data_IF_253573170816
#
_entry.id   IF_253573170816
#
_cell.length_a   1.000
_cell.length_b   1.000
_cell.length_c   1.000
_cell.angle_alpha   90.00
_cell.angle_beta   90.00
_cell.angle_gamma   90.00
#
_symmetry.space_group_name_H-M   'P 1'
#
loop_
_entity.id
_entity.type
_entity.pdbx_description
1 polymer ?
#
# COMPACT_ATOMS: atom_id res chain seq x y z
N UNK A 1 -47.15 45.77 34.66
CA UNK A 1 -46.48 44.59 34.55
C UNK A 1 -46.50 43.78 33.19
N UNK A 2 -45.28 43.50 32.80
CA UNK A 2 -45.46 42.96 31.46
C UNK A 2 -44.80 41.41 31.59
N UNK A 3 -45.30 40.04 31.41
CA UNK A 3 -45.08 38.99 31.36
C UNK A 3 -44.10 38.51 30.13
N UNK A 4 -42.65 38.52 30.47
CA UNK A 4 -41.59 37.96 29.12
C UNK A 4 -42.18 36.68 29.23
N UNK A 5 -42.54 36.03 27.75
CA UNK A 5 -42.82 34.57 27.42
C UNK A 5 -41.32 33.72 27.53
N UNK A 6 -40.77 32.93 27.94
CA UNK A 6 -39.88 32.22 28.81
C UNK A 6 -39.80 30.85 28.10
N UNK A 7 -41.27 30.44 27.30
CA UNK A 7 -41.13 28.96 26.54
C UNK A 7 -40.70 28.56 25.56
N UNK A 8 -40.09 29.70 24.39
CA UNK A 8 -39.94 29.71 23.00
C UNK A 8 -38.34 29.10 22.89
N UNK A 9 -37.41 29.04 23.94
CA UNK A 9 -36.22 28.47 23.72
C UNK A 9 -36.17 27.04 24.13
N UNK A 10 -36.77 26.47 25.23
CA UNK A 10 -36.34 25.29 25.46
C UNK A 10 -36.89 24.25 24.10
N UNK A 11 -38.22 24.59 23.92
CA UNK A 11 -38.30 23.70 22.67
C UNK A 11 -37.97 23.16 21.62
N UNK A 12 -37.09 24.70 21.06
CA UNK A 12 -35.80 24.80 19.83
C UNK A 12 -34.67 23.69 20.13
N UNK A 13 -34.41 23.94 21.43
CA UNK A 13 -33.00 22.89 22.00
C UNK A 13 -33.76 21.25 22.06
N UNK A 14 -34.72 21.22 22.22
CA UNK A 14 -35.14 20.18 22.49
C UNK A 14 -35.43 19.20 21.15
N UNK A 15 -35.89 19.88 20.13
CA UNK A 15 -35.99 18.80 18.60
C UNK A 15 -34.97 18.98 17.93
N UNK A 16 -33.80 19.31 17.93
CA UNK A 16 -32.68 19.47 18.04
C UNK A 16 -31.73 18.49 18.43
N UNK A 17 -31.97 18.22 19.57
CA UNK A 17 -31.54 17.10 20.34
C UNK A 17 -32.18 15.54 19.95
N UNK A 18 -33.33 15.58 19.40
CA UNK A 18 -34.42 14.27 19.01
C UNK A 18 -33.66 13.99 17.38
N UNK A 19 -33.66 15.06 16.78
CA UNK A 19 -33.03 14.96 15.12
C UNK A 19 -31.31 14.37 15.04
N UNK A 20 -30.50 14.64 15.97
CA UNK A 20 -29.27 14.00 15.91
C UNK A 20 -29.35 12.78 16.50
N UNK A 21 -29.99 12.26 17.49
CA UNK A 21 -30.20 10.99 18.22
C UNK A 21 -30.44 10.00 17.21
N UNK A 22 -31.25 10.95 16.04
CA UNK A 22 -32.16 9.91 14.66
C UNK A 22 -30.74 9.61 13.89
N UNK A 23 -29.93 10.81 13.43
CA UNK A 23 -29.17 10.53 12.63
C UNK A 23 -27.74 9.79 12.62
N UNK A 24 -27.63 9.46 14.12
CA UNK A 24 -26.31 8.58 14.12
C UNK A 24 -26.33 6.93 14.24
N UNK A 25 -27.90 6.64 14.59
CA UNK A 25 -27.97 5.05 14.01
C UNK A 25 -27.31 4.81 12.67
N UNK A 26 -27.81 5.58 11.52
CA UNK A 26 -27.78 5.45 10.19
C UNK A 26 -26.32 5.21 9.23
N UNK A 27 -25.61 6.42 10.30
CA UNK A 27 -24.32 6.02 9.88
C UNK A 27 -23.45 4.79 10.19
N UNK A 28 -24.14 4.13 10.99
CA UNK A 28 -23.49 2.79 12.00
C UNK A 28 -23.78 2.07 10.84
N UNK A 29 -24.83 1.79 10.19
CA UNK A 29 -25.30 0.84 9.41
C UNK A 29 -24.71 0.81 7.63
N UNK A 30 -24.51 1.46 7.40
CA UNK A 30 -23.61 1.62 6.24
C UNK A 30 -22.06 1.28 5.76
N UNK A 31 -21.43 1.08 7.09
CA UNK A 31 -19.76 0.77 7.11
C UNK A 31 -19.82 -0.55 7.12
N UNK A 32 -20.97 -1.59 7.20
CA UNK A 32 -21.03 -2.81 7.29
C UNK A 32 -20.50 -3.79 6.19
N UNK A 33 -20.73 -3.50 4.94
CA UNK A 33 -20.73 -4.07 3.87
C UNK A 33 -19.81 -3.13 2.76
N UNK A 34 -18.60 -2.52 3.34
CA UNK A 34 -17.81 -2.64 2.05
C UNK A 34 -17.16 -3.85 1.76
N UNK A 35 -17.80 -4.73 0.76
CA UNK A 35 -16.68 -6.13 0.41
C UNK A 35 -15.93 -5.47 -0.48
N UNK A 36 -14.68 -5.40 0.47
CA UNK A 36 -13.30 -4.81 -0.12
C UNK A 36 -13.14 -5.49 -1.02
N UNK A 37 -12.77 -4.75 -1.96
CA UNK A 37 -12.11 -5.65 -3.28
C UNK A 37 -11.29 -7.16 -2.98
N UNK A 38 -11.35 -8.26 -3.94
CA UNK A 38 -10.55 -9.56 -3.42
C UNK A 38 -9.56 -8.87 -3.40
N UNK A 39 -8.68 -9.16 -2.18
CA UNK A 39 -7.05 -8.56 -1.51
C UNK A 39 -6.29 -8.73 -3.02
N UNK A 40 -5.81 -7.74 -3.42
CA UNK A 40 -4.92 -8.46 -4.45
C UNK A 40 -3.45 -8.45 -3.61
N UNK A 41 -2.63 -8.69 -4.81
CA UNK A 41 -1.04 -8.34 -4.35
C UNK A 41 -0.49 -7.08 -4.76
N UNK A 42 0.50 -6.61 -4.24
CA UNK A 42 0.72 -5.15 -4.84
C UNK A 42 1.23 -5.62 -6.31
N UNK A 43 0.85 -4.72 -7.12
CA UNK A 43 1.53 -4.70 -8.64
C UNK A 43 3.25 -4.57 -8.65
N UNK A 44 3.91 -4.81 -9.40
CA UNK A 44 5.56 -4.47 -9.88
C UNK A 44 5.78 -3.01 -9.96
N UNK A 45 4.79 -2.54 -10.84
CA UNK A 45 5.28 -0.79 -11.08
C UNK A 45 4.30 -0.06 -10.26
N UNK A 46 3.83 -0.64 -9.18
CA UNK A 46 2.50 0.30 -7.90
C UNK A 46 4.30 0.96 -7.16
N UNK A 47 4.17 2.13 -7.19
CA UNK A 47 5.40 3.02 -6.24
C UNK A 47 5.45 2.55 -4.80
N UNK A 48 5.00 2.28 -3.84
CA UNK A 48 4.88 1.64 -2.86
C UNK A 48 5.90 0.10 -3.18
N UNK A 49 5.62 -0.95 -4.07
CA UNK A 49 6.44 -1.89 -4.19
C UNK A 49 7.90 -1.43 -4.50
N UNK A 50 7.90 -0.48 -5.57
CA UNK A 50 9.27 -0.13 -5.99
C UNK A 50 10.30 0.94 -5.04
N UNK A 51 9.43 1.96 -4.02
CA UNK A 51 9.97 2.15 -2.32
C UNK A 51 10.23 1.28 -1.77
N UNK A 52 9.54 0.17 -1.55
CA UNK A 52 10.29 -1.01 -0.37
C UNK A 52 11.47 -1.90 -1.37
N UNK A 53 11.71 -1.98 -2.52
CA UNK A 53 12.42 -2.82 -2.98
C UNK A 53 13.69 -1.51 -2.93
N UNK A 54 13.48 -0.32 -3.67
CA UNK A 54 14.34 0.80 -3.46
C UNK A 54 15.21 0.90 -2.04
N UNK A 55 14.49 1.07 -0.54
CA UNK A 55 14.95 0.91 0.49
C UNK A 55 15.69 -0.35 0.74
N UNK A 56 15.35 -1.49 0.65
CA UNK A 56 16.03 -2.94 0.99
C UNK A 56 17.45 -3.34 0.13
N UNK A 57 17.18 -2.62 -1.04
CA UNK A 57 18.27 -2.37 -2.25
C UNK A 57 19.39 -1.18 -1.08
N UNK A 58 19.10 -0.58 -0.71
CA UNK A 58 20.00 0.28 -0.35
C UNK A 58 20.69 -0.25 1.09
N UNK A 59 19.97 -1.27 1.76
CA UNK A 59 20.20 -1.44 3.06
C UNK A 59 21.39 -2.79 2.67
N UNK A 60 20.95 -2.80 1.86
CA UNK A 60 21.78 -4.41 1.62
C UNK A 60 23.09 -4.15 0.86
N UNK A 61 23.28 -2.95 0.01
CA UNK A 61 24.57 -2.97 -1.43
C UNK A 61 25.30 -1.65 -0.62
N UNK A 62 25.02 -0.86 0.36
CA UNK A 62 25.64 0.14 0.66
C UNK A 62 25.86 0.91 -0.53
N UNK A 63 24.97 0.79 -2.07
CA UNK A 63 24.96 2.05 -3.07
C UNK A 63 23.77 2.49 -2.87
N UNK A 64 23.83 3.96 -3.72
CA UNK A 64 22.68 4.35 -3.73
C UNK A 64 21.96 4.14 -4.45
N UNK A 65 20.46 3.79 -4.36
CA UNK A 65 19.85 3.89 -6.05
C UNK A 65 19.12 4.61 -6.43
N UNK A 66 19.82 5.81 -7.40
CA UNK A 66 19.16 6.58 -8.22
C UNK A 66 18.11 6.68 -9.44
N UNK A 67 17.73 4.78 -9.88
CA UNK A 67 16.42 5.20 -10.46
C UNK A 67 16.24 3.57 -9.73
N UNK A 68 14.81 3.24 -10.03
CA UNK A 68 14.12 1.64 -10.63
C UNK A 68 13.01 2.02 -11.24
N UNK A 69 12.84 1.38 -12.16
CA UNK A 69 12.06 1.45 -13.25
C UNK A 69 11.42 0.49 -13.80
N UNK A 70 10.40 0.19 -15.23
CA UNK A 70 10.77 -0.78 -16.42
C UNK A 70 9.89 -2.20 -15.28
N UNK A 71 9.01 -1.87 -14.20
CA UNK A 71 8.78 -3.18 -13.16
C UNK A 71 8.25 -3.62 -13.79
N UNK A 72 8.32 -5.46 -14.41
CA UNK A 72 7.29 -6.14 -15.29
C UNK A 72 6.81 -7.34 -14.54
N UNK A 73 6.10 -7.94 -14.50
CA UNK A 73 5.52 -9.04 -13.94
C UNK A 73 6.14 -10.11 -15.02
N UNK A 74 6.83 -10.98 -14.38
CA UNK A 74 7.72 -12.01 -15.28
C UNK A 74 6.83 -13.67 -14.91
N UNK A 75 5.90 -13.25 -14.14
CA UNK A 75 5.51 -15.00 -13.36
C UNK A 75 4.53 -14.19 -12.18
N UNK A 76 3.61 -14.80 -12.42
CA UNK A 76 2.38 -15.06 -11.12
C UNK A 76 2.23 -16.54 -10.56
N UNK A 77 1.93 -16.87 -9.11
CA UNK A 77 1.53 -18.19 -8.64
C UNK A 77 0.35 -18.24 -9.28
N UNK A 78 0.13 -19.71 -9.31
CA UNK A 78 -1.59 -20.43 -9.77
C UNK A 78 -2.77 -19.63 -8.44
N UNK A 79 -2.65 -19.53 -7.23
CA UNK A 79 -3.57 -18.76 -6.93
C UNK A 79 -3.62 -17.39 -6.12
N UNK A 80 -2.76 -16.71 -7.08
CA UNK A 80 -2.15 -15.20 -7.36
C UNK A 80 -1.45 -15.21 -5.93
N UNK A 81 -0.84 -15.91 -5.04
CA UNK A 81 -0.22 -16.36 -3.42
C UNK A 81 1.23 -15.62 -3.49
N UNK A 82 1.78 -15.40 -5.07
CA UNK A 82 2.94 -14.76 -5.00
C UNK A 82 3.18 -14.31 -6.71
N UNK A 83 4.17 -13.12 -6.73
CA UNK A 83 3.91 -12.30 -7.84
C UNK A 83 6.15 -12.28 -8.04
N UNK A 84 6.46 -13.00 -9.21
CA UNK A 84 7.91 -12.46 -9.75
C UNK A 84 8.04 -11.35 -10.24
N UNK A 85 8.36 -10.16 -10.52
CA UNK A 85 8.81 -9.28 -10.95
C UNK A 85 10.42 -9.31 -11.40
N UNK A 86 10.77 -8.69 -12.68
CA UNK A 86 12.00 -7.97 -13.32
C UNK A 86 11.55 -6.35 -13.26
N UNK A 87 12.37 -6.04 -12.74
CA UNK A 87 13.03 -3.99 -12.65
C UNK A 87 14.74 -3.94 -13.21
N UNK A 88 14.57 -2.62 -13.71
CA UNK A 88 15.66 -1.85 -13.94
C UNK A 88 16.04 -0.69 -12.89
N UNK A 89 17.03 -1.10 -12.44
CA UNK A 89 18.18 -0.49 -11.49
C UNK A 89 19.18 0.28 -11.38
N UNK A 90 19.05 1.53 -11.35
CA UNK A 90 20.50 2.39 -11.54
C UNK A 90 21.09 3.07 -10.46
N UNK A 91 22.01 2.59 -10.54
CA UNK A 91 23.47 3.06 -9.28
C UNK A 91 24.45 3.95 -9.77
N UNK A 92 25.32 4.00 -8.72
CA UNK A 92 26.52 5.15 -9.30
C UNK A 92 27.16 4.41 -10.51
N UNK A 93 27.20 2.44 -10.09
CA UNK A 93 27.95 2.21 -11.16
C UNK A 93 27.57 1.92 -12.23
N UNK A 94 26.51 2.11 -12.49
CA UNK A 94 25.97 1.92 -14.03
C UNK A 94 24.19 1.64 -13.74
N UNK A 95 23.84 0.47 -14.93
CA UNK A 95 22.78 0.29 -15.08
C UNK A 95 22.60 -1.64 -14.87
N UNK A 96 21.70 -2.26 -14.36
CA UNK A 96 21.67 -3.49 -13.94
C UNK A 96 20.13 -4.03 -14.28
N UNK A 97 19.43 -5.38 -14.54
CA UNK A 97 18.36 -6.01 -14.30
C UNK A 97 18.30 -6.16 -13.00
N UNK A 98 17.04 -6.19 -12.27
CA UNK A 98 16.79 -7.47 -10.69
C UNK A 98 15.93 -8.12 -10.70
N UNK A 99 16.15 -8.76 -10.12
CA UNK A 99 14.97 -10.05 -9.55
C UNK A 99 14.37 -9.65 -8.35
N UNK A 100 12.93 -9.65 -8.06
CA UNK A 100 12.16 -9.52 -6.92
C UNK A 100 10.98 -10.29 -7.03
N UNK A 101 10.58 -10.41 -5.76
CA UNK A 101 9.28 -11.60 -5.55
C UNK A 101 8.50 -10.55 -4.57
N UNK A 102 7.15 -10.63 -4.58
CA UNK A 102 6.40 -9.77 -3.72
C UNK A 102 5.12 -10.78 -3.63
N UNK A 103 4.85 -11.30 -2.26
CA UNK A 103 4.14 -12.11 -1.90
C UNK A 103 3.67 -12.04 -0.40
N UNK A 104 2.30 -13.06 -0.11
CA UNK A 104 1.75 -12.78 1.32
C UNK A 104 2.48 -13.26 2.31
N UNK A 105 2.88 -12.44 3.14
CA UNK A 105 3.03 -13.26 4.55
C UNK A 105 1.49 -13.44 5.40
N UNK A 106 0.72 -12.71 5.48
CA UNK A 106 -0.64 -13.45 5.91
C UNK A 106 -1.75 -12.70 4.64
N UNK A 107 -2.25 -13.57 4.38
CA UNK A 107 -3.41 -13.24 3.07
C UNK A 107 -4.39 -13.06 3.96
N UNK A 108 -4.55 -13.70 4.53
CA UNK A 108 -5.83 -12.99 5.48
C UNK A 108 -6.02 -11.66 5.65
N UNK A 109 -4.85 -10.87 6.39
CA UNK A 109 -4.96 -9.60 7.32
C UNK A 109 -4.20 -9.39 5.75
N UNK A 110 -4.19 -9.25 4.65
CA UNK A 110 -3.44 -8.71 3.76
C UNK A 110 -2.11 -7.49 3.88
N UNK A 111 -0.90 -8.93 4.26
CA UNK A 111 0.30 -8.23 4.99
C UNK A 111 0.98 -8.76 4.20
N UNK A 112 1.47 -8.09 2.60
CA UNK A 112 2.40 -8.68 1.89
C UNK A 112 3.86 -8.72 2.28
N UNK A 113 5.10 -9.69 1.58
CA UNK A 113 6.49 -9.05 2.01
C UNK A 113 6.84 -9.15 0.43
N UNK A 114 8.22 -8.85 0.47
CA UNK A 114 9.26 -8.44 -0.44
C UNK A 114 10.45 -9.40 -0.31
N UNK A 115 11.03 -9.95 -1.60
CA UNK A 115 12.22 -10.91 -1.37
C UNK A 115 12.92 -10.81 -3.09
N UNK A 116 13.97 -10.62 -3.07
CA UNK A 116 15.05 -10.49 -4.05
C UNK A 116 16.34 -10.97 -4.44
N UNK A 117 17.01 -10.82 -4.99
CA UNK A 117 18.47 -11.49 -5.64
C UNK A 117 19.36 -10.52 -4.58
N UNK A 118 19.27 -9.06 -4.78
CA UNK A 118 20.12 -7.99 -3.96
C UNK A 118 20.40 -6.87 -5.75
N UNK A 119 21.17 -6.12 -5.31
CA UNK A 119 22.31 -5.56 -6.41
C UNK A 119 23.37 -7.04 -6.65
N UNK A 120 23.68 -6.85 -8.26
CA UNK A 120 24.78 -7.80 -8.84
C UNK A 120 25.92 -7.10 -8.55
N UNK A 121 27.04 -7.92 -7.58
CA UNK A 121 28.39 -7.30 -7.52
C UNK A 121 29.29 -7.32 -8.52
N UNK A 122 29.87 -6.17 -8.33
CA UNK A 122 30.74 -5.40 -9.86
C UNK A 122 31.73 -6.17 -10.41
N UNK A 123 31.97 -7.67 -9.29
CA UNK A 123 33.23 -8.17 -9.47
C UNK A 123 32.61 -8.90 -10.64
N UNK A 124 31.79 -9.44 -11.03
CA UNK A 124 31.29 -10.36 -12.05
C UNK A 124 31.45 -10.72 -13.74
N UNK A 125 31.85 -9.10 -13.44
CA UNK A 125 31.84 -8.61 -15.57
C UNK A 125 33.43 -9.26 -16.02
N UNK A 126 34.43 -10.22 -14.92
CA UNK A 126 35.85 -10.13 -15.88
C UNK A 126 35.62 -11.88 -15.29
N UNK A 127 34.93 -12.83 -16.27
CA UNK A 127 35.35 -14.09 -17.01
C UNK A 127 34.78 -14.61 -18.11
N UNK A 128 35.20 -14.17 -19.21
CA UNK A 128 34.75 -15.50 -20.12
C UNK A 128 35.35 -14.50 -21.46
N UNK A 129 36.90 -15.08 -21.54
CA UNK A 129 37.36 -14.93 -22.36
C UNK A 129 38.03 -16.20 -22.78
#
# INVERSE_FOLDING_TARGET
MKSFNNDIGAYAFLGLLVATVWAIPLAVFLHRDAHGSPMELPRCLEARTLDQVRAALEAQGNRTVLGLYAATEVRSGANRDYRRCMATVVTDDGEAHIGFTIGWHDRRNGIPFWAGDGLPSSRQSVSKH
#
